data_IF_148387208705
#
_entry.id   IF_148387208705
#
_cell.length_a   1.000
_cell.length_b   1.000
_cell.length_c   1.000
_cell.angle_alpha   90.00
_cell.angle_beta   90.00
_cell.angle_gamma   90.00
#
_symmetry.space_group_name_H-M   'P 1'
#
loop_
_entity.id
_entity.type
_entity.pdbx_description
1 polymer ?
#
# COMPACT_ATOMS: atom_id res chain seq x y z
N UNK A 1 41.27 11.31 -43.83
CA UNK A 1 40.16 12.19 -44.51
C UNK A 1 38.89 11.99 -43.60
N UNK A 2 38.54 12.59 -43.32
CA UNK A 2 37.07 13.35 -42.73
C UNK A 2 36.72 12.32 -41.45
N UNK A 3 36.43 13.50 -40.36
CA UNK A 3 35.82 13.33 -39.04
C UNK A 3 34.45 13.62 -39.12
N UNK A 4 33.46 12.31 -39.18
CA UNK A 4 31.89 12.80 -38.75
C UNK A 4 31.43 12.71 -37.62
N UNK A 5 31.13 13.88 -36.71
CA UNK A 5 30.68 14.54 -35.85
C UNK A 5 28.95 14.13 -35.98
N UNK A 6 28.16 13.79 -35.08
CA UNK A 6 26.72 14.00 -35.14
C UNK A 6 26.71 14.06 -33.59
N UNK A 7 26.56 14.93 -32.77
CA UNK A 7 24.86 16.23 -33.34
C UNK A 7 24.04 16.04 -32.25
N UNK A 8 24.59 16.58 -31.20
CA UNK A 8 23.10 16.64 -30.11
C UNK A 8 22.28 17.63 -30.51
N UNK A 9 21.24 17.06 -30.38
CA UNK A 9 19.75 17.82 -30.52
C UNK A 9 19.48 17.47 -28.62
N UNK A 10 19.44 19.05 -27.89
CA UNK A 10 19.11 19.02 -26.90
C UNK A 10 17.56 19.72 -26.64
N UNK A 11 16.87 18.70 -25.71
CA UNK A 11 15.65 18.72 -25.45
C UNK A 11 15.82 18.71 -23.76
N UNK A 12 16.02 19.89 -23.73
CA UNK A 12 15.88 20.52 -22.07
C UNK A 12 14.56 21.29 -21.98
N UNK A 13 13.66 19.59 -21.30
CA UNK A 13 12.39 19.93 -20.48
C UNK A 13 12.38 20.66 -19.31
N UNK A 14 11.87 21.38 -18.93
CA UNK A 14 11.97 21.90 -17.74
C UNK A 14 11.70 20.91 -16.43
N UNK A 15 12.27 20.10 -15.54
CA UNK A 15 11.86 19.21 -14.43
C UNK A 15 11.37 19.69 -13.11
N UNK A 16 9.97 20.63 -13.73
CA UNK A 16 9.35 21.93 -12.57
C UNK A 16 7.87 21.27 -12.48
N UNK A 17 7.94 20.51 -11.25
CA UNK A 17 6.26 20.23 -10.94
C UNK A 17 5.87 18.63 -11.74
N UNK A 18 6.29 17.97 -10.76
CA UNK A 18 4.71 17.03 -10.55
C UNK A 18 4.89 15.75 -9.12
N UNK A 19 5.16 16.45 -7.97
CA UNK A 19 5.39 16.08 -6.95
C UNK A 19 3.52 15.77 -5.73
N UNK A 20 2.76 16.11 -6.59
CA UNK A 20 1.65 15.77 -6.34
C UNK A 20 0.75 14.92 -6.91
N UNK A 21 0.69 13.37 -5.95
CA UNK A 21 -0.77 12.75 -5.91
C UNK A 21 -0.73 12.30 -4.67
N UNK A 22 -1.56 12.13 -4.59
CA UNK A 22 -2.73 11.53 -3.35
C UNK A 22 -2.27 10.83 -1.72
N UNK A 23 -2.51 11.80 -0.90
CA UNK A 23 -2.74 11.63 0.43
C UNK A 23 -4.16 10.73 0.37
N UNK A 24 -3.49 9.54 0.82
CA UNK A 24 -4.95 8.47 0.93
C UNK A 24 -4.92 8.62 2.66
N UNK A 25 -5.69 9.37 2.55
CA UNK A 25 -6.33 9.49 4.45
C UNK A 25 -7.00 7.79 4.88
N UNK A 26 -6.35 7.98 6.06
CA UNK A 26 -6.90 6.23 6.08
C UNK A 26 -8.33 7.01 6.51
N UNK A 27 -9.21 6.30 5.32
CA UNK A 27 -10.81 6.35 6.48
C UNK A 27 -10.91 5.51 7.95
N UNK A 28 -11.10 6.29 9.01
CA UNK A 28 -11.76 6.06 10.25
C UNK A 28 -13.34 5.22 9.80
N UNK A 29 -12.95 4.07 9.84
CA UNK A 29 -14.21 3.39 9.98
C UNK A 29 -14.60 3.44 10.83
N UNK A 30 -15.37 4.99 11.89
CA UNK A 30 -16.36 4.93 13.05
C UNK A 30 -17.13 3.72 12.90
N UNK A 31 -16.45 3.00 14.48
CA UNK A 31 -17.61 2.54 14.97
C UNK A 31 -18.90 3.20 15.35
N UNK A 32 -19.95 3.08 14.36
CA UNK A 32 -21.07 3.50 14.92
C UNK A 32 -21.97 2.48 15.43
N UNK A 33 -21.92 3.04 17.18
CA UNK A 33 -22.74 1.86 18.27
C UNK A 33 -23.62 2.87 18.29
N UNK A 34 -24.80 2.77 18.18
CA UNK A 34 -26.06 3.35 18.82
C UNK A 34 -26.33 2.06 20.13
N UNK A 35 -26.15 2.43 20.99
CA UNK A 35 -27.37 3.37 21.99
C UNK A 35 -28.93 2.91 22.35
N UNK A 36 -29.14 1.68 22.87
CA UNK A 36 -29.30 2.10 24.55
C UNK A 36 -30.78 2.09 24.53
N UNK A 37 -31.23 1.53 25.85
CA UNK A 37 -32.46 1.29 26.68
C UNK A 37 -33.84 1.03 26.09
N UNK A 38 -34.47 -0.22 26.31
CA UNK A 38 -35.04 -0.86 26.87
C UNK A 38 -35.09 -1.10 28.43
N UNK A 39 -35.13 -0.55 29.30
CA UNK A 39 -35.17 -1.40 30.93
C UNK A 39 -36.52 -2.11 30.69
N UNK A 40 -36.31 -3.52 30.95
CA UNK A 40 -37.90 -4.15 31.18
C UNK A 40 -37.95 -4.37 32.34
N UNK A 41 -38.89 -4.16 33.04
CA UNK A 41 -39.16 -4.17 34.39
C UNK A 41 -39.47 -5.75 34.77
N UNK A 42 -38.52 -6.09 35.52
CA UNK A 42 -38.20 -7.09 36.56
C UNK A 42 -39.77 -7.57 36.90
N UNK A 43 -40.69 -8.05 36.29
CA UNK A 43 -41.60 -8.84 36.85
C UNK A 43 -41.20 -10.41 36.81
N UNK A 44 -41.01 -10.84 38.48
CA UNK A 44 -40.66 -12.22 38.76
C UNK A 44 -41.78 -12.65 39.24
N UNK A 45 -42.41 -13.18 37.60
CA UNK A 45 -43.88 -14.44 37.20
C UNK A 45 -42.84 -15.49 37.48
N UNK A 46 -43.47 -16.29 38.32
CA UNK A 46 -42.84 -17.82 37.68
C UNK A 46 -43.37 -18.70 36.18
N UNK A 47 -42.90 -18.33 35.37
CA UNK A 47 -43.13 -18.98 34.17
C UNK A 47 -43.35 -20.65 34.00
N UNK A 48 -43.95 -21.35 33.63
CA UNK A 48 -44.10 -22.58 33.77
C UNK A 48 -42.67 -22.91 32.55
N UNK A 49 -41.58 -23.98 33.40
CA UNK A 49 -40.68 -24.69 32.15
C UNK A 49 -40.83 -25.61 31.65
N UNK A 50 -41.65 -25.06 30.17
CA UNK A 50 -42.49 -25.63 29.38
C UNK A 50 -42.05 -24.76 28.34
N UNK A 51 -40.81 -25.31 27.49
CA UNK A 51 -40.97 -24.43 26.06
C UNK A 51 -41.47 -25.25 24.55
N UNK A 52 -42.47 -24.54 24.43
CA UNK A 52 -42.88 -25.46 23.19
C UNK A 52 -41.49 -25.75 22.42
N UNK A 53 -41.14 -26.66 21.44
CA UNK A 53 -40.30 -26.43 20.46
C UNK A 53 -40.67 -25.52 19.35
N UNK A 54 -39.62 -25.39 18.36
CA UNK A 54 -39.82 -24.24 17.52
C UNK A 54 -40.43 -25.02 16.69
N UNK A 55 -41.27 -24.60 15.70
CA UNK A 55 -42.12 -25.34 14.71
C UNK A 55 -40.95 -25.59 13.75
N UNK A 56 -41.11 -26.94 12.94
CA UNK A 56 -40.25 -27.04 12.22
C UNK A 56 -39.91 -26.39 11.31
N UNK A 57 -41.35 -25.74 10.69
CA UNK A 57 -41.30 -24.69 9.75
C UNK A 57 -40.50 -23.01 9.84
N UNK A 58 -40.10 -23.12 11.37
CA UNK A 58 -39.65 -21.79 11.84
C UNK A 58 -37.87 -22.32 11.81
N UNK A 59 -37.24 -23.73 11.97
CA UNK A 59 -36.07 -24.16 12.19
C UNK A 59 -35.77 -24.11 10.36
N UNK A 60 -36.65 -24.49 9.85
CA UNK A 60 -36.14 -24.68 8.51
C UNK A 60 -36.20 -22.96 7.60
N UNK A 61 -36.72 -21.95 8.15
CA UNK A 61 -36.43 -20.65 7.85
C UNK A 61 -35.24 -20.16 8.14
N UNK A 62 -34.76 -20.96 9.89
CA UNK A 62 -33.65 -20.17 10.14
C UNK A 62 -32.46 -20.96 9.33
N UNK A 63 -33.17 -21.96 8.89
CA UNK A 63 -31.31 -23.01 8.31
C UNK A 63 -31.15 -22.02 6.81
N UNK A 64 -32.60 -21.57 5.89
CA UNK A 64 -32.33 -20.92 5.05
C UNK A 64 -31.78 -19.63 5.15
N UNK A 65 -32.30 -19.06 6.12
CA UNK A 65 -31.86 -17.37 6.22
C UNK A 65 -30.28 -17.46 6.68
N UNK A 66 -30.04 -18.50 6.90
CA UNK A 66 -27.93 -18.62 7.73
C UNK A 66 -27.61 -18.62 6.20
N UNK A 67 -28.13 -19.97 5.21
CA UNK A 67 -27.75 -20.41 3.86
C UNK A 67 -27.20 -19.47 3.16
N UNK A 68 -28.71 -18.43 2.99
CA UNK A 68 -28.42 -17.38 2.02
C UNK A 68 -27.69 -16.05 2.25
N UNK A 69 -27.37 -15.83 3.76
CA UNK A 69 -26.61 -14.92 4.73
C UNK A 69 -25.26 -15.60 4.19
N UNK A 70 -25.25 -17.18 4.08
CA UNK A 70 -23.03 -17.34 4.54
C UNK A 70 -23.24 -16.89 2.32
N UNK A 71 -23.83 -17.67 1.84
CA UNK A 71 -24.14 -17.31 0.25
C UNK A 71 -23.41 -15.30 -0.14
N UNK A 72 -24.49 -14.47 0.19
CA UNK A 72 -23.76 -13.51 0.40
C UNK A 72 -22.51 -13.19 0.51
N UNK A 73 -22.13 -13.48 2.19
CA UNK A 73 -20.68 -13.42 2.56
C UNK A 73 -19.88 -14.04 1.56
N UNK A 74 -20.12 -14.89 1.02
CA UNK A 74 -18.92 -15.98 0.06
C UNK A 74 -19.02 -15.19 -1.33
N UNK A 75 -19.98 -14.70 -1.98
CA UNK A 75 -19.93 -13.81 -2.84
C UNK A 75 -18.97 -12.23 -2.63
N UNK A 76 -19.19 -11.90 -1.50
CA UNK A 76 -18.48 -10.87 -0.91
C UNK A 76 -17.22 -10.60 -1.08
N UNK A 77 -16.61 -11.91 -0.59
CA UNK A 77 -15.42 -12.59 -0.56
C UNK A 77 -14.49 -12.31 -2.11
N UNK A 78 -15.32 -13.06 -2.90
CA UNK A 78 -15.18 -13.08 -3.99
C UNK A 78 -14.87 -11.71 -4.70
N UNK A 79 -15.59 -11.39 -4.76
CA UNK A 79 -15.60 -9.65 -5.05
C UNK A 79 -14.35 -8.96 -4.62
N UNK A 80 -14.13 -8.96 -3.14
CA UNK A 80 -13.35 -8.49 -2.57
C UNK A 80 -11.86 -8.75 -2.78
N UNK A 81 -11.71 -10.42 -2.83
CA UNK A 81 -10.29 -10.72 -3.56
C UNK A 81 -10.07 -10.39 -5.01
N UNK A 82 -10.96 -10.21 -6.02
CA UNK A 82 -10.84 -9.57 -7.03
C UNK A 82 -10.43 -8.19 -7.28
N UNK A 83 -11.23 -7.78 -6.29
CA UNK A 83 -10.63 -6.31 -6.33
C UNK A 83 -9.36 -5.60 -5.65
N UNK A 84 -8.85 -6.46 -4.44
CA UNK A 84 -7.68 -6.85 -4.12
C UNK A 84 -6.56 -6.97 -5.25
N UNK A 85 -6.63 -8.12 -5.73
CA UNK A 85 -5.90 -8.50 -6.89
C UNK A 85 -5.99 -6.82 -7.54
N UNK A 86 -6.79 -6.48 -8.53
CA UNK A 86 -7.06 -5.50 -9.18
C UNK A 86 -5.72 -4.41 -8.39
N UNK A 87 -6.19 -3.73 -7.42
CA UNK A 87 -5.62 -2.93 -6.63
C UNK A 87 -4.08 -3.13 -6.77
N UNK A 88 -3.95 -4.43 -6.28
CA UNK A 88 -2.31 -4.33 -6.06
C UNK A 88 -1.31 -5.07 -7.27
N UNK A 89 -1.96 -5.02 -8.32
CA UNK A 89 -1.33 -4.70 -9.50
C UNK A 89 -1.24 -3.75 -10.15
N UNK A 90 -2.02 -2.66 -9.54
CA UNK A 90 -2.74 -1.30 -10.20
C UNK A 90 -1.10 -0.52 -9.40
N UNK A 91 -1.10 -1.02 -7.81
CA UNK A 91 -0.27 -0.22 -7.43
C UNK A 91 1.20 -0.87 -7.54
N UNK A 92 1.37 -2.27 -7.96
CA UNK A 92 2.91 -2.96 -8.13
C UNK A 92 3.18 -1.96 -9.69
N UNK A 93 2.46 -2.10 -10.31
CA UNK A 93 2.89 -1.16 -11.50
C UNK A 93 3.64 0.21 -11.34
N UNK A 94 2.63 1.15 -10.80
CA UNK A 94 3.02 2.35 -10.62
C UNK A 94 4.35 2.43 -9.31
N UNK A 95 4.38 2.12 -8.74
CA UNK A 95 5.74 1.66 -7.68
C UNK A 95 6.90 1.07 -8.44
N UNK A 96 6.68 0.37 -9.31
CA UNK A 96 7.36 -0.39 -10.20
C UNK A 96 8.00 0.94 -11.07
N UNK A 97 7.23 1.83 -11.62
CA UNK A 97 7.43 2.49 -12.54
C UNK A 97 8.06 3.76 -12.05
N UNK A 98 8.23 4.03 -10.65
CA UNK A 98 8.92 5.00 -9.80
C UNK A 98 9.99 4.66 -9.62
N UNK A 99 10.07 3.11 -9.07
CA UNK A 99 11.32 2.43 -9.18
C UNK A 99 12.55 2.30 -10.17
N UNK A 100 11.97 2.06 -11.34
CA UNK A 100 12.89 2.18 -12.66
C UNK A 100 13.57 3.83 -13.12
N UNK A 101 12.34 5.06 -12.35
CA UNK A 101 12.59 6.52 -13.10
C UNK A 101 13.60 6.76 -11.94
N UNK A 102 13.61 5.93 -10.77
CA UNK A 102 14.54 6.74 -9.51
C UNK A 102 16.09 6.14 -10.37
N UNK A 103 16.03 4.74 -10.60
CA UNK A 103 17.33 3.89 -10.94
C UNK A 103 18.05 4.50 -12.61
N UNK A 104 16.75 5.46 -13.42
CA UNK A 104 17.26 5.56 -14.56
C UNK A 104 17.74 7.16 -14.49
N UNK A 105 17.28 7.60 -13.23
CA UNK A 105 17.79 9.03 -12.71
C UNK A 105 19.89 8.79 -12.22
N UNK A 106 19.42 7.88 -11.20
CA UNK A 106 20.71 7.80 -10.77
C UNK A 106 21.95 6.80 -11.70
N UNK A 107 21.86 6.09 -12.60
CA UNK A 107 22.54 5.59 -13.58
C UNK A 107 22.98 6.95 -14.51
N UNK A 108 22.27 7.48 -15.23
CA UNK A 108 22.34 8.43 -16.03
C UNK A 108 22.17 9.93 -15.89
N UNK A 109 22.26 10.36 -14.47
CA UNK A 109 22.59 11.83 -13.97
C UNK A 109 23.55 11.85 -13.29
N UNK A 110 23.07 11.08 -11.95
CA UNK A 110 23.55 11.04 -11.00
C UNK A 110 25.31 10.56 -10.32
N UNK A 111 25.57 9.13 -10.87
CA UNK A 111 26.70 8.41 -11.29
C UNK A 111 27.77 9.18 -12.72
N UNK A 112 27.33 9.88 -13.64
CA UNK A 112 27.95 10.75 -14.39
C UNK A 112 28.52 12.13 -13.73
N UNK A 113 27.44 12.45 -12.64
CA UNK A 113 28.12 13.58 -11.70
C UNK A 113 29.17 13.19 -11.08
N UNK A 114 29.69 11.91 -10.75
CA UNK A 114 30.51 11.91 -9.94
C UNK A 114 30.22 11.39 -8.58
N UNK A 115 28.88 11.56 -8.57
CA UNK A 115 27.93 11.04 -7.18
C UNK A 115 27.56 9.74 -7.02
N UNK A 116 27.83 9.15 -6.10
CA UNK A 116 27.77 8.00 -5.72
C UNK A 116 26.53 7.70 -4.67
N UNK A 117 25.21 6.68 -4.05
CA UNK A 117 25.13 6.14 -2.76
C UNK A 117 25.75 5.13 -2.42
N UNK A 118 26.37 4.72 -1.10
CA UNK A 118 27.07 3.70 -0.64
C UNK A 118 26.40 2.43 -1.02
N UNK A 119 24.65 2.38 -0.04
CA UNK A 119 24.20 1.51 -0.26
C UNK A 119 22.70 1.23 -1.24
N UNK A 120 23.96 1.68 -2.54
CA UNK A 120 22.62 1.70 -3.65
C UNK A 120 22.30 0.11 -3.93
N UNK A 121 22.94 -0.47 -4.25
CA UNK A 121 22.12 -2.52 -4.68
C UNK A 121 21.89 -2.67 -3.40
N UNK A 122 22.35 -2.11 -2.26
CA UNK A 122 21.04 -2.77 -1.07
C UNK A 122 19.41 -2.63 -0.94
N UNK A 123 19.45 -1.62 -1.60
CA UNK A 123 18.18 -0.56 -1.61
C UNK A 123 17.69 -1.17 -2.60
N UNK A 124 18.51 -1.67 -3.90
CA UNK A 124 17.72 -2.34 -5.41
C UNK A 124 17.16 -3.54 -5.05
N UNK A 125 18.13 -4.38 -4.06
CA UNK A 125 17.54 -5.56 -3.85
C UNK A 125 16.48 -5.72 -2.82
N UNK A 126 16.46 -4.99 -1.52
CA UNK A 126 15.51 -4.57 -1.10
C UNK A 126 13.87 -4.18 -1.27
N UNK A 127 13.75 -3.02 -2.63
CA UNK A 127 13.00 -3.06 -3.45
C UNK A 127 12.29 -4.59 -3.80
N UNK A 128 13.09 -4.85 -4.46
CA UNK A 128 13.12 -6.41 -5.47
C UNK A 128 12.12 -7.21 -4.48
N UNK A 129 13.19 -7.27 -3.35
CA UNK A 129 12.19 -8.52 -2.21
C UNK A 129 11.09 -8.14 -1.75
N UNK A 130 11.10 -6.51 -1.77
CA UNK A 130 9.46 -6.22 -1.23
C UNK A 130 8.27 -6.41 -2.34
N UNK A 131 8.55 -6.45 -3.81
CA UNK A 131 7.44 -6.68 -4.50
C UNK A 131 7.68 -7.95 -4.51
N UNK A 132 8.36 -8.75 -4.39
CA UNK A 132 8.16 -10.69 -4.13
C UNK A 132 7.56 -10.63 -3.32
N UNK A 133 7.24 -10.23 -2.09
CA UNK A 133 6.40 -10.67 -1.42
C UNK A 133 4.90 -9.78 -1.30
N UNK A 134 5.19 -8.92 -2.01
CA UNK A 134 3.07 -8.65 -2.71
C UNK A 134 2.86 -9.82 -3.41
N UNK A 135 3.73 -10.03 -4.21
CA UNK A 135 3.38 -11.50 -5.41
C UNK A 135 2.89 -12.45 -4.50
N UNK A 136 3.84 -12.99 -3.23
CA UNK A 136 3.69 -13.67 -2.45
C UNK A 136 2.31 -13.96 -1.90
N UNK A 137 2.44 -12.50 -1.42
CA UNK A 137 1.17 -12.36 -0.18
C UNK A 137 -0.65 -12.54 -1.33
N UNK A 138 -0.27 -11.52 -2.27
CA UNK A 138 -1.33 -11.84 -3.54
C UNK A 138 -2.03 -13.43 -3.75
N UNK A 139 -0.63 -14.04 -4.46
CA UNK A 139 -1.14 -14.86 -4.79
C UNK A 139 -1.60 -16.09 -3.34
N UNK A 140 -1.36 -15.93 -2.39
CA UNK A 140 -2.10 -16.89 -0.89
C UNK A 140 -3.02 -16.17 -0.78
N UNK A 141 -3.18 -14.78 -1.00
CA UNK A 141 -4.74 -14.06 -0.81
C UNK A 141 -5.89 -14.92 -1.52
N UNK A 142 -5.51 -14.75 -2.70
CA UNK A 142 -6.32 -15.33 -4.09
C UNK A 142 -6.49 -17.03 -3.96
N UNK A 143 -5.42 -17.57 -3.29
CA UNK A 143 -5.89 -19.09 -3.13
C UNK A 143 -6.49 -19.32 -2.24
N UNK A 144 -6.63 -18.67 -0.86
CA UNK A 144 -7.57 -19.39 -0.27
C UNK A 144 -9.04 -18.18 -0.02
N UNK A 145 -9.12 -17.44 -0.70
CA UNK A 145 -10.90 -17.25 -1.29
C UNK A 145 -11.23 -18.03 -2.23
N UNK A 146 -10.44 -18.96 -3.27
CA UNK A 146 -11.03 -19.81 -4.07
C UNK A 146 -11.93 -20.81 -2.44
N UNK A 147 -11.11 -20.54 -1.90
CA UNK A 147 -11.46 -22.46 -1.15
C UNK A 147 -12.49 -21.87 0.07
N UNK A 148 -13.38 -20.88 -0.16
CA UNK A 148 -14.57 -19.92 0.92
C UNK A 148 -15.67 -21.15 0.19
N UNK A 149 -16.30 -22.11 0.95
CA UNK A 149 -17.64 -22.61 0.57
C UNK A 149 -18.80 -22.77 2.15
N UNK A 150 -19.78 -22.04 1.45
CA UNK A 150 -20.99 -22.00 2.67
C UNK A 150 -20.69 -23.43 3.25
N UNK A 151 -21.04 -24.18 2.87
CA UNK A 151 -21.14 -25.81 3.36
C UNK A 151 -19.62 -26.47 3.54
N UNK A 152 -19.04 -25.99 3.41
CA UNK A 152 -17.41 -26.52 3.84
C UNK A 152 -17.57 -26.19 5.59
N UNK A 153 -16.70 -27.48 5.70
CA UNK A 153 -16.85 -27.64 7.43
C UNK A 153 -16.28 -26.79 8.52
N UNK A 154 -15.88 -25.61 7.73
CA UNK A 154 -15.16 -24.42 8.68
C UNK A 154 -15.60 -23.30 7.77
N UNK A 155 -16.14 -22.77 7.30
CA UNK A 155 -16.59 -21.39 6.83
C UNK A 155 -16.14 -20.23 7.92
N UNK A 156 -16.24 -19.97 8.74
CA UNK A 156 -15.57 -19.12 10.01
C UNK A 156 -13.98 -19.12 9.82
N UNK A 157 -13.35 -20.14 10.15
CA UNK A 157 -11.84 -20.07 9.89
C UNK A 157 -11.44 -19.58 8.31
N UNK A 158 -12.17 -20.09 7.66
CA UNK A 158 -11.48 -19.85 5.92
C UNK A 158 -11.98 -18.13 6.21
N UNK A 159 -12.90 -17.61 6.49
CA UNK A 159 -13.78 -16.03 6.47
C UNK A 159 -11.90 -15.00 7.56
N UNK A 160 -11.59 -15.96 8.66
CA UNK A 160 -10.57 -15.19 9.23
C UNK A 160 -9.27 -15.78 8.82
N UNK A 161 -9.16 -16.56 8.22
CA UNK A 161 -7.79 -16.77 6.87
C UNK A 161 -7.86 -15.44 6.05
N UNK A 162 -9.04 -15.19 4.94
CA UNK A 162 -8.91 -14.44 4.16
C UNK A 162 -8.58 -12.99 4.80
N UNK A 163 -9.37 -12.71 5.93
CA UNK A 163 -8.87 -11.49 6.61
C UNK A 163 -7.40 -10.89 6.78
N UNK A 164 -6.90 -12.01 7.71
CA UNK A 164 -5.45 -12.19 7.44
C UNK A 164 -4.62 -12.05 6.44
N UNK A 165 -4.86 -12.55 4.91
CA UNK A 165 -4.38 -12.57 3.85
C UNK A 165 -4.00 -11.23 3.08
N UNK A 166 -5.90 -10.51 3.11
CA UNK A 166 -5.61 -9.13 3.16
C UNK A 166 -5.35 -8.74 3.57
N UNK A 167 -4.77 -8.19 4.92
CA UNK A 167 -4.24 -7.52 5.97
C UNK A 167 -2.33 -7.38 4.82
N UNK A 168 -1.99 -9.00 5.41
CA UNK A 168 -0.66 -9.23 4.68
C UNK A 168 -0.39 -8.73 3.01
N UNK A 169 -0.87 -8.66 2.73
CA UNK A 169 -0.61 -7.81 1.13
C UNK A 169 -1.20 -6.45 1.00
N UNK A 170 -1.77 -6.28 2.21
CA UNK A 170 -1.81 -4.50 2.67
C UNK A 170 -0.54 -3.60 3.13
N UNK A 171 -0.03 -4.98 4.26
CA UNK A 171 1.21 -4.53 4.62
C UNK A 171 2.54 -4.55 3.82
N UNK A 172 2.48 -5.86 2.96
CA UNK A 172 3.41 -5.85 1.87
C UNK A 172 3.82 -4.70 0.68
N UNK A 173 2.17 -4.37 0.12
CA UNK A 173 2.27 -3.09 -0.40
C UNK A 173 3.46 -1.76 0.06
N UNK A 174 2.36 -1.61 1.73
CA UNK A 174 3.12 -0.64 2.42
C UNK A 174 4.96 -0.67 2.12
N UNK A 175 5.06 -1.96 2.58
CA UNK A 175 6.79 -2.26 2.85
C UNK A 175 7.43 -1.76 1.36
N UNK A 176 6.74 -2.22 0.64
CA UNK A 176 7.21 -1.92 -1.05
C UNK A 176 7.32 -0.47 -1.12
N UNK A 177 6.56 0.17 -1.15
CA UNK A 177 6.42 1.85 -1.26
C UNK A 177 7.24 2.51 -0.50
N UNK A 178 7.90 1.63 1.00
CA UNK A 178 8.75 2.04 1.83
C UNK A 178 10.12 1.63 1.38
N UNK A 179 10.40 0.87 0.77
CA UNK A 179 11.84 0.79 -0.03
C UNK A 179 12.09 1.31 -1.15
N UNK A 180 11.26 1.85 -1.89
CA UNK A 180 11.32 2.78 -2.85
C UNK A 180 11.52 4.22 -2.62
N UNK A 181 10.73 4.40 -1.29
CA UNK A 181 10.96 5.70 -0.72
C UNK A 181 12.48 6.27 -0.24
N UNK A 182 13.03 5.16 0.23
CA UNK A 182 14.17 4.97 0.96
C UNK A 182 15.56 5.30 -0.10
N UNK A 183 15.07 4.62 -1.16
CA UNK A 183 15.66 4.62 -2.59
C UNK A 183 16.20 6.56 -3.17
N UNK A 184 14.51 6.64 -3.20
CA UNK A 184 14.49 7.78 -3.48
C UNK A 184 14.84 9.15 -2.57
N UNK A 185 15.04 8.46 -1.15
CA UNK A 185 15.50 9.93 0.07
C UNK A 185 17.53 9.67 -0.61
N UNK A 186 17.66 8.25 -0.70
CA UNK A 186 19.16 8.09 -0.55
C UNK A 186 19.93 9.01 -1.62
N UNK A 187 19.39 9.04 -2.68
CA UNK A 187 19.33 9.52 -4.19
C UNK A 187 19.34 10.95 -3.99
N UNK A 188 18.04 11.21 -3.51
CA UNK A 188 18.20 12.73 -3.00
C UNK A 188 19.00 13.32 -1.91
N UNK A 189 19.62 12.41 -1.05
CA UNK A 189 20.72 12.85 -0.67
C UNK A 189 22.32 13.62 -1.04
N UNK A 190 22.21 12.96 -2.39
CA UNK A 190 23.65 13.13 -2.64
C UNK A 190 23.47 13.97 -3.30
N UNK A 191 22.06 14.13 -3.65
CA UNK A 191 22.16 15.22 -4.95
C UNK A 191 21.86 16.77 -4.39
N UNK A 192 20.79 16.67 -3.17
CA UNK A 192 20.72 17.99 -2.61
C UNK A 192 21.87 18.77 -2.13
N UNK A 193 23.14 18.42 -2.12
CA UNK A 193 23.97 19.22 -1.34
C UNK A 193 24.57 20.30 -3.01
N UNK A 194 24.08 20.30 -3.89
CA UNK A 194 25.03 21.33 -4.86
C UNK A 194 24.28 22.42 -5.22
N UNK A 195 22.77 22.96 -4.09
CA UNK A 195 22.29 24.21 -4.95
C UNK A 195 22.08 25.13 -3.76
N UNK A 196 23.08 25.33 -2.52
CA UNK A 196 23.84 25.96 -1.29
C UNK A 196 24.82 26.80 -1.70
N UNK A 197 25.79 26.66 -2.69
CA UNK A 197 26.64 27.95 -2.96
C UNK A 197 26.07 29.30 -2.53
N UNK A 198 25.97 29.61 -1.35
CA UNK A 198 24.95 31.34 -1.12
C UNK A 198 26.62 32.14 -1.51
N UNK A 199 26.17 32.79 -2.54
CA UNK A 199 27.80 33.90 -2.73
C UNK A 199 28.10 34.61 -1.66
N UNK A 200 29.20 34.10 -1.30
CA UNK A 200 30.05 34.69 -0.51
C UNK A 200 29.89 36.47 -0.51
N UNK A 201 29.69 36.94 0.58
CA UNK A 201 29.69 38.88 0.25
C UNK A 201 31.71 38.85 0.59
N UNK A 202 32.07 39.36 -0.65
CA UNK A 202 33.48 39.89 -1.32
C UNK A 202 33.98 40.35 -0.38
N UNK A 203 35.66 40.32 -0.04
CA UNK A 203 36.28 40.90 0.67
C UNK A 203 36.68 42.74 0.82
N UNK A 204 36.17 43.33 1.58
CA UNK A 204 36.74 44.29 1.30
C UNK A 204 37.81 44.45 1.19
N UNK A 205 38.69 45.83 0.39
CA UNK A 205 40.25 46.10 -0.22
C UNK A 205 40.59 47.17 1.36
N UNK A 206 41.52 46.91 2.09
CA UNK A 206 41.87 47.32 3.11
C UNK A 206 42.95 48.80 2.69
N UNK A 207 42.58 50.01 3.29
CA UNK A 207 42.96 51.44 3.31
C UNK A 207 44.38 51.21 3.69
N UNK A 208 45.47 51.39 2.56
CA UNK A 208 46.88 51.41 3.03
C UNK A 208 46.91 52.63 3.13
N UNK A 209 47.20 53.60 4.91
CA UNK A 209 47.67 54.48 5.02
C UNK A 209 49.42 54.22 5.03
N UNK A 210 49.79 55.90 4.54
CA UNK A 210 50.99 55.99 4.62
C UNK A 210 51.53 57.44 5.12
N UNK A 211 52.50 58.11 5.16
CA UNK A 211 52.53 58.75 7.17
C UNK A 211 52.48 59.92 6.73
#
# INVERSE_FOLDING_TARGET
MKTKSFGKAGYLAPLGALLLLVMLVPSALALGRPGNVGTVPNNVGSRPSGSPGIPQQAQNRLIDAKLKACQARENAIKTRSTHLGQLATTMEEKFDAIAKRVEEYYTTKVVPSGKTVSDYDALVADIQTKKTAVQTALTQAQADSTGFSCTGDDPKGQMTLFRKDMQAVIQALKDYRTSIKSLIVAVHSVTGTTERTSPSPSASPVPTGTP
#
